data_IF_531589284168
#
_entry.id   IF_531589284168
#
_cell.length_a   1.000
_cell.length_b   1.000
_cell.length_c   1.000
_cell.angle_alpha   90.00
_cell.angle_beta   90.00
_cell.angle_gamma   90.00
#
_symmetry.space_group_name_H-M   'P 1'
#
loop_
_entity.id
_entity.type
_entity.pdbx_description
1 polymer ?
#
# COMPACT_ATOMS: atom_id res chain seq x y z
N UNK A 1 6.56 -3.85 -14.87
CA UNK A 1 6.73 -4.37 -16.31
C UNK A 1 8.12 -5.13 -16.23
N UNK A 2 7.90 -6.47 -15.88
CA UNK A 2 8.48 -7.03 -17.71
C UNK A 2 7.82 -7.79 -18.58
N UNK A 3 6.93 -7.53 -18.85
CA UNK A 3 6.45 -8.85 -20.25
C UNK A 3 7.56 -8.98 -21.45
N UNK A 4 7.89 -10.12 -21.78
CA UNK A 4 9.17 -10.56 -22.76
C UNK A 4 9.02 -9.68 -23.72
N UNK A 5 9.53 -7.95 -24.11
CA UNK A 5 9.88 -7.50 -25.63
C UNK A 5 10.62 -6.48 -25.24
N UNK A 6 12.08 -6.42 -25.50
CA UNK A 6 12.54 -4.95 -24.88
C UNK A 6 12.46 -4.06 -26.26
N UNK A 7 11.89 -3.88 -26.38
CA UNK A 7 11.16 -2.75 -27.85
C UNK A 7 10.27 -1.57 -27.78
N UNK A 8 10.37 -0.58 -27.32
CA UNK A 8 9.79 0.63 -27.27
C UNK A 8 8.79 1.22 -25.95
N UNK A 9 9.18 2.29 -25.40
CA UNK A 9 8.23 3.22 -25.19
C UNK A 9 9.36 4.38 -24.53
N UNK A 10 8.62 5.50 -25.06
CA UNK A 10 9.80 6.72 -25.01
C UNK A 10 8.72 6.99 -23.52
N UNK A 11 9.08 7.49 -22.27
CA UNK A 11 8.57 7.95 -21.11
C UNK A 11 8.75 9.22 -20.60
N UNK A 12 7.89 10.53 -20.30
CA UNK A 12 8.62 11.43 -20.39
C UNK A 12 8.91 11.59 -18.35
N UNK A 13 9.32 12.59 -18.01
CA UNK A 13 10.57 12.23 -16.98
C UNK A 13 10.25 13.11 -15.42
N UNK A 14 8.73 13.79 -15.67
CA UNK A 14 8.63 14.93 -15.00
C UNK A 14 7.51 13.82 -13.94
N UNK A 15 8.15 13.29 -12.91
CA UNK A 15 7.22 13.10 -11.84
C UNK A 15 7.86 12.41 -10.71
N UNK A 16 9.23 12.40 -10.39
CA UNK A 16 10.20 11.81 -8.92
C UNK A 16 10.85 13.22 -8.31
N UNK A 17 9.97 13.32 -7.02
CA UNK A 17 10.86 14.33 -5.77
C UNK A 17 9.76 14.42 -5.31
N UNK A 18 9.63 13.58 -3.95
CA UNK A 18 9.11 13.79 -2.81
C UNK A 18 9.29 13.27 -2.00
N UNK A 19 10.91 14.08 -0.88
CA UNK A 19 11.00 13.56 0.31
C UNK A 19 9.41 13.52 1.43
N UNK A 20 9.37 12.82 1.97
CA UNK A 20 8.27 12.79 3.21
C UNK A 20 8.16 13.72 3.98
N UNK A 21 8.12 15.07 3.79
CA UNK A 21 7.40 15.81 4.57
C UNK A 21 6.38 15.36 5.61
N UNK A 22 6.79 15.02 6.87
CA UNK A 22 5.08 14.27 7.64
C UNK A 22 4.78 15.81 7.72
N UNK A 23 3.73 15.26 7.11
CA UNK A 23 2.66 16.79 6.95
C UNK A 23 1.89 16.79 8.79
N UNK A 24 1.91 17.87 9.12
CA UNK A 24 0.97 17.88 10.52
C UNK A 24 -0.91 17.94 9.69
N UNK A 25 -0.75 18.64 8.95
CA UNK A 25 -2.30 18.73 8.56
C UNK A 25 -2.81 17.52 7.44
N UNK A 26 -3.80 17.16 7.42
CA UNK A 26 -4.05 16.17 6.62
C UNK A 26 -5.57 16.49 5.46
N UNK A 27 -6.15 16.43 4.66
CA UNK A 27 -7.06 16.52 3.47
C UNK A 27 -7.85 15.45 3.95
N UNK A 28 -9.03 15.81 4.59
CA UNK A 28 -9.84 14.72 4.71
C UNK A 28 -10.41 14.70 6.24
N UNK A 29 -11.51 14.43 6.68
CA UNK A 29 -11.94 15.01 7.99
C UNK A 29 -12.63 13.04 8.33
N UNK A 30 -12.08 12.29 8.98
CA UNK A 30 -12.77 10.80 9.41
C UNK A 30 -14.46 10.91 9.66
N UNK A 31 -14.52 11.64 10.60
CA UNK A 31 -15.94 11.87 10.59
C UNK A 31 -17.01 12.65 9.96
N UNK A 32 -16.59 13.10 8.97
CA UNK A 32 -17.66 13.17 7.78
C UNK A 32 -18.09 12.45 6.87
N UNK A 33 -19.56 12.71 6.81
CA UNK A 33 -20.10 11.88 6.01
C UNK A 33 -21.15 12.51 4.93
N UNK A 34 -21.38 12.15 4.28
CA UNK A 34 -22.32 12.30 2.87
C UNK A 34 -23.28 10.99 2.27
N UNK A 35 -24.60 11.24 2.87
CA UNK A 35 -25.60 10.17 2.50
C UNK A 35 -26.15 10.65 1.53
N UNK A 36 -26.44 9.61 0.08
CA UNK A 36 -26.80 9.80 -1.29
C UNK A 36 -28.72 9.52 -1.08
N UNK A 37 -29.17 10.63 -1.22
CA UNK A 37 -30.46 10.27 -1.41
C UNK A 37 -31.23 11.69 -1.50
N UNK A 38 -32.70 11.27 -1.14
CA UNK A 38 -33.78 12.82 -1.68
C UNK A 38 -33.12 14.00 -1.23
N UNK A 39 -31.95 14.66 -0.48
CA UNK A 39 -31.16 15.77 -0.30
C UNK A 39 -29.52 15.27 0.36
N UNK A 40 -29.23 15.72 -0.38
CA UNK A 40 -27.34 14.98 0.22
C UNK A 40 -27.20 15.44 1.47
N UNK A 41 -27.67 14.99 2.72
CA UNK A 41 -27.19 15.26 3.59
C UNK A 41 -25.90 15.38 4.10
N UNK A 42 -25.47 15.98 4.47
CA UNK A 42 -23.86 15.87 5.48
C UNK A 42 -23.77 16.26 6.84
N UNK A 43 -23.11 15.07 7.19
CA UNK A 43 -22.85 15.16 8.83
C UNK A 43 -21.87 14.75 9.45
N UNK A 44 -21.78 15.72 10.60
CA UNK A 44 -20.01 15.19 11.42
C UNK A 44 -20.53 13.69 12.58
N UNK A 45 -19.86 13.13 12.25
CA UNK A 45 -19.76 11.42 13.49
C UNK A 45 -18.79 11.42 14.42
N UNK A 46 -18.22 12.72 15.26
CA UNK A 46 -17.63 13.11 16.22
C UNK A 46 -18.18 12.71 17.25
N UNK A 47 -17.50 12.20 18.31
CA UNK A 47 -18.21 12.18 19.55
C UNK A 47 -19.24 11.07 19.52
N UNK A 48 -19.09 10.68 18.33
CA UNK A 48 -20.43 9.13 18.26
C UNK A 48 -21.69 10.13 18.26
N UNK A 49 -21.84 11.55 17.98
CA UNK A 49 -22.95 12.04 17.87
C UNK A 49 -22.91 12.45 16.17
N UNK A 50 -24.48 12.58 15.66
CA UNK A 50 -24.86 13.32 14.57
C UNK A 50 -25.56 14.49 14.04
N UNK A 51 -24.36 14.92 13.75
CA UNK A 51 -24.55 16.69 13.78
C UNK A 51 -24.65 17.49 12.17
N UNK A 52 -25.61 17.69 11.85
CA UNK A 52 -25.98 18.40 10.42
C UNK A 52 -24.47 19.51 10.63
N UNK A 53 -23.82 19.77 9.04
CA UNK A 53 -22.65 20.59 8.88
C UNK A 53 -22.70 20.30 7.39
N UNK A 54 -22.54 21.81 7.26
CA UNK A 54 -21.83 22.57 5.74
C UNK A 54 -20.09 21.88 6.01
N UNK A 55 -19.90 21.52 4.60
CA UNK A 55 -18.79 20.75 4.89
C UNK A 55 -17.93 21.75 3.52
N UNK A 56 -16.81 22.30 3.38
CA UNK A 56 -16.13 22.83 2.78
C UNK A 56 -14.65 22.36 2.56
N UNK A 57 -14.30 22.11 0.92
CA UNK A 57 -12.81 21.93 0.82
C UNK A 57 -11.73 22.86 1.21
N UNK A 58 -10.97 22.64 2.37
CA UNK A 58 -9.91 24.24 2.32
C UNK A 58 -8.60 23.63 1.97
N UNK A 59 -7.34 24.92 1.70
CA UNK A 59 -6.75 24.40 1.37
C UNK A 59 -5.76 24.19 2.54
N UNK A 60 -4.37 23.13 3.03
CA UNK A 60 -3.47 23.36 4.17
C UNK A 60 -2.94 24.88 4.35
N UNK A 61 -2.72 25.18 3.21
CA UNK A 61 -1.70 25.99 3.23
C UNK A 61 -2.23 27.18 4.11
N UNK A 62 -3.77 27.87 4.47
CA UNK A 62 -4.47 28.57 4.75
C UNK A 62 -3.69 28.41 6.23
N UNK A 63 -3.51 27.36 6.77
CA UNK A 63 -3.68 26.90 8.27
C UNK A 63 -1.42 26.51 8.67
N UNK A 64 -0.76 27.07 7.71
CA UNK A 64 0.66 26.47 8.02
C UNK A 64 1.21 26.74 9.04
N UNK A 65 0.69 28.45 10.20
CA UNK A 65 1.20 28.79 11.00
C UNK A 65 0.50 27.68 12.50
N UNK A 66 0.25 26.07 12.32
CA UNK A 66 -0.48 25.81 13.23
C UNK A 66 0.90 25.26 13.62
N UNK A 67 1.38 25.23 14.65
CA UNK A 67 2.68 24.35 15.55
C UNK A 67 2.23 23.91 16.54
N UNK A 68 1.31 24.22 17.01
CA UNK A 68 0.52 23.25 18.54
C UNK A 68 -0.40 23.43 18.78
N UNK A 69 -1.12 22.39 19.18
CA UNK A 69 -2.76 22.35 20.13
C UNK A 69 -3.56 23.83 20.34
N UNK A 70 -2.92 24.38 20.77
CA UNK A 70 -3.60 25.71 20.87
C UNK A 70 -3.48 27.17 19.96
N UNK A 71 -3.36 26.56 18.94
CA UNK A 71 -3.09 27.35 17.79
C UNK A 71 -4.51 27.13 16.59
N UNK A 72 -4.66 26.16 17.21
CA UNK A 72 -6.58 25.82 16.67
C UNK A 72 -7.28 26.60 17.20
N UNK A 73 -7.33 27.05 18.34
CA UNK A 73 -8.35 27.81 18.97
C UNK A 73 -8.38 28.96 17.71
N UNK A 74 -7.48 29.82 17.07
CA UNK A 74 -7.08 30.76 16.45
C UNK A 74 -7.97 30.72 15.31
N UNK A 75 -8.12 29.13 14.89
CA UNK A 75 -8.42 28.75 13.10
C UNK A 75 -9.74 28.05 13.34
N UNK A 76 -10.50 27.68 14.67
CA UNK A 76 -11.54 27.76 14.54
C UNK A 76 -12.87 28.45 14.36
N UNK A 77 -13.67 27.58 13.71
CA UNK A 77 -14.66 28.41 13.18
C UNK A 77 -15.95 29.12 14.20
N UNK A 78 -16.15 29.83 13.41
CA UNK A 78 -17.26 30.94 14.96
C UNK A 78 -18.72 30.08 14.34
N UNK A 79 -19.02 29.73 13.34
CA UNK A 79 -20.37 28.54 12.98
C UNK A 79 -19.61 26.76 13.65
N UNK A 80 -20.84 26.34 14.25
CA UNK A 80 -20.32 25.07 15.09
C UNK A 80 -20.61 23.81 13.69
N UNK A 81 -21.70 24.05 13.51
CA UNK A 81 -22.29 23.34 11.69
C UNK A 81 -21.16 23.09 10.45
N UNK A 82 -19.59 24.55 10.94
CA UNK A 82 -19.24 24.35 9.53
C UNK A 82 -17.76 23.27 9.74
N UNK A 83 -17.78 22.47 8.91
CA UNK A 83 -16.70 21.55 8.30
C UNK A 83 -15.38 21.97 7.48
N UNK A 84 -14.00 21.64 7.44
CA UNK A 84 -13.14 22.44 7.15
C UNK A 84 -12.36 21.33 5.90
N UNK A 85 -12.77 19.91 6.03
CA UNK A 85 -12.73 18.72 5.76
C UNK A 85 -11.18 18.71 5.86
N UNK A 86 -10.47 19.06 7.09
CA UNK A 86 -9.14 18.95 7.44
C UNK A 86 -8.73 18.57 9.10
N UNK A 87 -7.86 17.48 9.15
CA UNK A 87 -7.27 17.49 10.87
C UNK A 87 -6.03 17.58 10.94
N UNK A 88 -6.05 18.14 12.18
CA UNK A 88 -4.25 17.78 12.35
C UNK A 88 -3.92 17.42 13.21
N UNK A 89 -2.43 16.81 13.21
CA UNK A 89 -1.85 15.71 13.58
C UNK A 89 -0.63 16.47 14.61
N UNK A 90 -1.54 15.99 15.71
CA UNK A 90 -0.46 16.60 17.22
C UNK A 90 0.54 15.03 17.32
N UNK A 91 1.90 15.18 16.72
CA UNK A 91 2.55 14.42 17.03
C UNK A 91 3.04 14.25 18.47
N UNK A 92 3.09 15.32 19.13
CA UNK A 92 3.66 15.87 20.61
C UNK A 92 2.97 14.86 21.62
N UNK A 93 1.20 14.83 21.61
CA UNK A 93 0.72 13.95 22.25
C UNK A 93 0.21 12.73 21.75
N UNK A 94 0.16 12.48 20.32
CA UNK A 94 -0.22 11.79 19.73
C UNK A 94 -1.50 11.36 19.65
N UNK A 95 -2.47 12.60 19.17
CA UNK A 95 -3.66 12.62 19.23
C UNK A 95 -4.54 13.52 17.81
N UNK A 96 -5.40 13.23 17.56
CA UNK A 96 -5.51 14.01 16.08
C UNK A 96 -6.97 15.21 16.43
N UNK A 97 -6.98 16.07 15.75
CA UNK A 97 -7.90 17.20 16.22
C UNK A 97 -8.51 17.66 14.80
N UNK A 98 -9.97 18.03 15.52
CA UNK A 98 -10.59 18.68 14.38
C UNK A 98 -10.04 20.13 14.14
N UNK A 99 -9.89 20.87 12.81
CA UNK A 99 -9.51 22.07 12.53
C UNK A 99 -10.68 23.22 12.62
N UNK A 100 -11.91 23.13 12.30
CA UNK A 100 -12.85 23.54 12.42
C UNK A 100 -13.79 24.17 13.82
N UNK A 101 -13.56 23.07 14.83
CA UNK A 101 -13.91 23.19 15.64
C UNK A 101 -12.94 22.44 16.53
N UNK A 102 -11.78 23.24 16.65
CA UNK A 102 -10.59 22.61 17.72
C UNK A 102 -10.72 21.86 18.58
N UNK A 103 -11.47 20.29 18.23
CA UNK A 103 -11.73 19.68 19.15
C UNK A 103 -10.85 18.31 18.71
N UNK A 104 -11.01 17.28 19.49
CA UNK A 104 -10.35 15.98 19.92
C UNK A 104 -10.91 15.30 18.92
N UNK A 105 -10.83 14.23 17.54
CA UNK A 105 -12.04 13.43 17.07
C UNK A 105 -11.75 11.78 18.06
N UNK A 106 -13.15 11.79 17.80
CA UNK A 106 -13.44 10.56 19.13
C UNK A 106 -14.49 10.36 17.91
N UNK A 107 -14.60 8.68 17.85
CA UNK A 107 -14.60 7.67 17.54
C UNK A 107 -15.27 6.60 18.64
N UNK A 108 -16.39 5.91 18.64
CA UNK A 108 -16.33 4.37 19.59
C UNK A 108 -16.02 5.14 20.96
N UNK A 109 -16.12 6.44 21.13
CA UNK A 109 -15.83 6.62 22.73
C UNK A 109 -14.46 7.06 22.63
N UNK A 110 -13.89 6.33 21.59
CA UNK A 110 -11.80 6.42 21.58
C UNK A 110 -11.40 7.72 21.42
N UNK A 111 -10.59 8.19 21.52
CA UNK A 111 -9.95 9.42 21.08
C UNK A 111 -8.96 8.79 20.20
N UNK A 112 -9.21 9.08 18.45
CA UNK A 112 -7.86 8.51 17.60
C UNK A 112 -7.07 9.05 17.67
N UNK A 113 -6.24 8.13 17.56
CA UNK A 113 -4.18 8.66 17.60
C UNK A 113 -3.58 8.76 16.28
N UNK A 114 -2.89 9.65 16.23
CA UNK A 114 -2.12 10.04 15.11
C UNK A 114 -1.38 9.13 14.16
N UNK A 115 -1.34 8.05 14.93
CA UNK A 115 -0.89 6.48 14.69
C UNK A 115 -1.77 5.67 13.69
N UNK A 116 -2.73 5.87 14.44
CA UNK A 116 -3.99 5.01 13.33
C UNK A 116 -4.52 6.08 12.34
N UNK A 117 -3.96 7.23 12.10
CA UNK A 117 -4.31 8.37 10.80
C UNK A 117 -3.41 7.97 9.81
N UNK A 118 -2.05 7.92 10.16
CA UNK A 118 -1.07 7.24 9.88
C UNK A 118 -1.09 6.24 8.74
N UNK A 119 -1.78 5.08 9.79
CA UNK A 119 -1.65 3.38 8.96
C UNK A 119 -3.28 3.71 8.21
N UNK A 120 -3.89 4.32 8.55
CA UNK A 120 -5.24 4.91 7.77
C UNK A 120 -4.79 5.80 6.31
N UNK A 121 -4.42 6.58 6.06
CA UNK A 121 -3.52 7.29 4.89
C UNK A 121 -2.69 6.88 4.45
N UNK A 122 -1.94 5.89 4.90
CA UNK A 122 -1.31 4.69 4.00
C UNK A 122 -2.32 3.77 3.70
N UNK A 123 -3.08 3.11 4.15
CA UNK A 123 -4.25 2.54 3.76
C UNK A 123 -4.98 3.03 2.72
N UNK A 124 -5.72 4.35 2.51
CA UNK A 124 -6.23 4.88 1.95
C UNK A 124 -5.87 5.21 0.35
N UNK A 125 -4.59 5.95 0.40
CA UNK A 125 -3.82 6.19 -0.51
C UNK A 125 -3.41 4.65 -1.37
N UNK A 126 -2.88 3.80 -0.46
CA UNK A 126 -3.08 2.69 -1.48
C UNK A 126 -4.16 2.03 -2.17
N UNK A 127 -5.24 2.29 -1.59
CA UNK A 127 -6.61 1.87 -2.63
C UNK A 127 -7.17 2.64 -3.25
N UNK A 128 -6.99 4.10 -3.16
CA UNK A 128 -7.60 5.36 -4.02
C UNK A 128 -6.80 5.68 -5.08
N UNK A 129 -7.37 5.79 -6.37
CA UNK A 129 -6.55 6.82 -6.99
C UNK A 129 -7.33 8.44 -7.52
N UNK A 130 -7.87 8.73 -5.88
CA UNK A 130 -8.36 10.06 -5.90
C UNK A 130 -7.26 11.20 -6.85
N UNK A 131 -7.92 11.94 -7.69
CA UNK A 131 -7.48 13.07 -8.55
C UNK A 131 -6.72 13.95 -8.14
N UNK A 132 -7.57 14.33 -6.93
CA UNK A 132 -8.06 16.07 -6.48
C UNK A 132 -6.84 16.03 -4.98
N UNK A 133 -6.14 15.11 -4.89
CA UNK A 133 -4.79 14.96 -3.61
C UNK A 133 -6.51 15.18 -2.01
N UNK A 134 -7.40 14.74 -2.40
CA UNK A 134 -8.49 15.13 -1.16
C UNK A 134 -8.25 13.22 -0.57
N UNK A 135 -8.22 12.41 0.33
CA UNK A 135 -8.41 11.48 0.74
C UNK A 135 -9.78 11.23 1.38
N UNK A 136 -10.38 9.99 0.81
CA UNK A 136 -11.75 9.88 1.05
C UNK A 136 -12.36 10.00 2.85
N UNK A 137 -12.79 10.57 3.18
CA UNK A 137 -13.61 10.58 4.23
C UNK A 137 -14.28 9.51 4.56
N UNK A 138 -14.63 8.68 4.05
CA UNK A 138 -15.59 7.72 4.39
C UNK A 138 -14.67 6.02 4.09
N UNK A 139 -14.00 5.84 3.74
CA UNK A 139 -12.91 4.86 3.66
C UNK A 139 -11.85 5.23 5.18
N UNK A 140 -11.28 6.90 5.19
CA UNK A 140 -10.93 6.78 6.81
C UNK A 140 -11.23 6.48 7.65
N UNK A 141 -12.66 6.66 7.63
CA UNK A 141 -13.62 5.96 9.06
C UNK A 141 -14.04 4.79 8.90
N UNK A 142 -14.02 4.03 7.65
CA UNK A 142 -14.47 2.69 7.60
C UNK A 142 -13.04 1.97 8.06
N UNK A 143 -12.15 2.46 7.92
CA UNK A 143 -10.66 1.85 8.23
C UNK A 143 -10.86 2.60 9.92
N UNK A 144 -10.88 3.09 10.24
CA UNK A 144 -10.60 3.35 12.13
C UNK A 144 -11.46 2.96 12.67
N UNK A 145 -12.67 2.41 12.37
CA UNK A 145 -13.71 2.02 12.79
C UNK A 145 -14.05 0.42 12.73
N UNK A 146 -12.88 -0.27 11.98
CA UNK A 146 -12.22 -1.90 11.48
C UNK A 146 -11.26 -2.11 12.37
N UNK A 147 -10.11 -1.81 11.82
CA UNK A 147 -9.17 -2.13 12.15
C UNK A 147 -7.96 -0.73 12.74
N UNK A 148 -8.79 0.07 13.67
CA UNK A 148 -8.36 1.30 14.66
C UNK A 148 -8.31 0.74 16.11
N UNK A 149 -7.77 1.17 17.27
CA UNK A 149 -7.98 0.29 18.29
C UNK A 149 -9.07 1.27 18.88
N UNK A 150 -9.73 2.01 18.06
CA UNK A 150 -11.01 2.25 17.99
C UNK A 150 -12.00 1.45 18.03
N UNK A 151 -11.78 0.23 17.30
CA UNK A 151 -12.65 -0.59 17.13
C UNK A 151 -12.83 -2.28 18.21
N UNK A 152 -11.94 -2.04 19.35
CA UNK A 152 -11.42 -3.22 19.96
C UNK A 152 -13.08 -3.10 21.30
N UNK A 153 -13.42 -4.11 21.16
CA UNK A 153 -14.99 -4.45 22.02
C UNK A 153 -16.46 -4.43 20.74
N UNK A 154 -16.06 -4.10 19.75
CA UNK A 154 -17.45 -4.07 19.19
C UNK A 154 -17.72 -4.99 18.11
N UNK A 155 -16.09 -5.46 17.83
CA UNK A 155 -16.35 -6.82 16.85
C UNK A 155 -16.02 -8.10 17.69
N UNK A 156 -16.49 -8.82 17.40
CA UNK A 156 -16.01 -10.35 17.78
C UNK A 156 -14.92 -10.78 16.99
N UNK A 157 -14.01 -11.93 17.28
CA UNK A 157 -12.87 -12.26 16.22
C UNK A 157 -13.69 -12.58 15.19
N UNK A 158 -14.64 -13.34 14.80
CA UNK A 158 -15.41 -13.67 13.73
C UNK A 158 -15.41 -12.57 12.50
N UNK A 159 -15.94 -11.55 13.15
CA UNK A 159 -15.93 -10.33 12.10
C UNK A 159 -15.05 -9.73 12.12
N UNK A 160 -13.52 -9.80 12.77
CA UNK A 160 -13.06 -8.75 12.55
C UNK A 160 -12.02 -9.81 11.50
N UNK A 161 -12.18 -11.11 11.64
CA UNK A 161 -11.05 -11.64 10.50
C UNK A 161 -11.99 -11.92 9.11
N UNK A 162 -13.06 -11.86 8.99
CA UNK A 162 -13.96 -11.63 7.92
C UNK A 162 -13.58 -10.52 7.65
N UNK A 163 -13.44 -9.28 8.06
CA UNK A 163 -12.90 -7.95 6.57
C UNK A 163 -11.52 -7.94 6.91
N UNK A 164 -10.52 -8.53 8.17
CA UNK A 164 -9.55 -8.54 7.46
C UNK A 164 -9.07 -9.07 6.17
N UNK A 165 -10.03 -10.54 5.91
CA UNK A 165 -9.86 -11.70 4.86
C UNK A 165 -10.24 -10.86 3.96
N UNK A 166 -11.39 -10.25 3.46
CA UNK A 166 -11.45 -9.38 2.46
C UNK A 166 -10.82 -8.18 2.11
N UNK A 167 -10.38 -7.40 3.14
CA UNK A 167 -9.41 -6.83 2.59
C UNK A 167 -8.22 -7.03 2.11
N UNK A 168 -7.81 -7.92 2.76
CA UNK A 168 -6.27 -8.83 2.10
C UNK A 168 -6.30 -8.91 1.14
N UNK A 169 -7.42 -10.06 0.39
CA UNK A 169 -7.76 -9.70 -0.67
C UNK A 169 -7.48 -8.74 -1.68
N UNK A 170 -8.37 -7.92 -1.19
CA UNK A 170 -8.61 -6.36 -2.14
C UNK A 170 -6.86 -5.83 -2.49
N UNK A 171 -6.09 -6.01 -1.47
CA UNK A 171 -4.80 -5.84 -1.47
C UNK A 171 -3.82 -6.52 -2.64
N UNK A 172 -3.69 -8.23 -1.94
CA UNK A 172 -3.29 -8.86 -3.00
C UNK A 172 -3.59 -9.34 -4.16
N UNK A 173 -4.81 -8.72 -4.52
CA UNK A 173 -5.57 -8.52 -5.94
C UNK A 173 -4.89 -7.26 -6.75
N UNK A 174 -5.14 -6.19 -5.96
CA UNK A 174 -4.36 -5.26 -6.82
C UNK A 174 -3.09 -4.95 -6.94
N UNK A 175 -2.11 -6.03 -6.03
CA UNK A 175 -0.56 -6.22 -6.18
C UNK A 175 -0.30 -6.85 -7.23
N UNK A 176 -0.77 -8.11 -7.63
CA UNK A 176 -0.88 -8.78 -8.45
C UNK A 176 -1.50 -8.29 -10.02
N UNK A 177 -2.59 -7.41 -9.77
CA UNK A 177 -3.16 -6.66 -11.34
C UNK A 177 -1.57 -5.56 -11.32
N UNK A 178 -0.84 -5.06 -10.44
CA UNK A 178 0.23 -4.24 -10.83
C UNK A 178 1.55 -5.14 -11.38
N UNK A 179 1.89 -6.01 -10.48
CA UNK A 179 2.69 -6.85 -11.13
C UNK A 179 2.67 -7.39 -12.14
N UNK A 180 1.64 -7.82 -12.32
CA UNK A 180 0.94 -8.75 -13.94
C UNK A 180 1.27 -6.97 -15.00
N UNK A 181 0.96 -5.81 -14.71
CA UNK A 181 0.78 -4.80 -15.62
C UNK A 181 -0.87 -4.92 -16.16
N UNK A 182 -1.97 -5.56 -15.30
CA UNK A 182 -3.31 -5.17 -16.09
C UNK A 182 -3.39 -3.87 -15.20
N UNK A 183 -3.86 -3.23 -16.24
CA UNK A 183 -4.73 -1.65 -16.22
C UNK A 183 -6.04 -1.98 -16.94
N UNK A 184 -7.31 -2.16 -16.38
CA UNK A 184 -8.20 -2.04 -16.86
C UNK A 184 -9.13 -0.89 -16.02
N UNK A 185 -9.97 -0.11 -16.79
CA UNK A 185 -10.98 0.71 -16.22
C UNK A 185 -12.24 -0.19 -15.60
N UNK A 186 -12.39 -1.32 -16.15
CA UNK A 186 -13.63 -2.09 -15.60
C UNK A 186 -13.13 -3.15 -15.12
N UNK A 187 -13.53 -3.87 -13.78
CA UNK A 187 -12.89 -5.07 -13.29
C UNK A 187 -13.49 -5.82 -13.77
N UNK A 188 -13.41 -6.83 -15.07
CA UNK A 188 -13.89 -8.05 -15.45
C UNK A 188 -12.74 -9.63 -14.38
N UNK A 189 -13.54 -10.05 -13.51
CA UNK A 189 -13.14 -10.91 -12.90
C UNK A 189 -11.84 -11.93 -13.60
N UNK A 190 -13.19 -12.64 -14.58
CA UNK A 190 -12.29 -13.19 -15.71
C UNK A 190 -11.03 -13.09 -16.16
N UNK A 191 -11.53 -11.15 -16.86
CA UNK A 191 -10.57 -11.23 -17.85
C UNK A 191 -9.13 -10.91 -17.00
N UNK A 192 -8.93 -10.29 -15.77
CA UNK A 192 -7.95 -10.12 -14.84
C UNK A 192 -7.85 -11.96 -14.35
N UNK A 193 -7.80 -12.60 -13.87
CA UNK A 193 -7.51 -13.75 -13.60
C UNK A 193 -6.78 -14.23 -15.27
N UNK A 194 -7.69 -14.44 -16.11
CA UNK A 194 -6.61 -14.45 -17.13
C UNK A 194 -5.50 -14.54 -17.46
N UNK A 195 -5.29 -13.08 -17.28
CA UNK A 195 -4.48 -11.98 -17.50
C UNK A 195 -3.11 -12.46 -16.36
N UNK A 196 -3.53 -12.75 -15.16
CA UNK A 196 -2.52 -12.93 -14.22
C UNK A 196 -2.08 -14.50 -14.51
N UNK A 197 -2.76 -15.38 -14.82
CA UNK A 197 -2.50 -16.79 -15.45
C UNK A 197 -1.42 -16.79 -16.35
N UNK A 198 -1.77 -15.66 -17.73
CA UNK A 198 -0.73 -15.55 -18.83
C UNK A 198 0.63 -15.04 -18.40
N UNK A 199 0.38 -14.16 -17.26
CA UNK A 199 1.99 -13.50 -16.46
C UNK A 199 2.75 -14.88 -15.86
N UNK A 200 1.93 -15.29 -14.95
CA UNK A 200 2.35 -16.42 -14.35
C UNK A 200 3.31 -17.49 -15.16
N UNK A 201 2.67 -17.80 -16.72
CA UNK A 201 3.01 -18.61 -17.52
C UNK A 201 4.73 -18.26 -17.85
N UNK A 202 4.94 -16.70 -18.29
CA UNK A 202 5.77 -15.76 -18.68
C UNK A 202 6.98 -15.82 -17.68
N UNK A 203 6.64 -15.73 -16.51
CA UNK A 203 7.78 -15.97 -15.52
C UNK A 203 7.89 -17.65 -15.61
N UNK A 204 7.02 -18.37 -15.26
CA UNK A 204 7.59 -19.89 -15.85
C UNK A 204 8.33 -20.22 -16.86
N UNK A 205 8.28 -19.63 -17.72
CA UNK A 205 9.19 -19.14 -19.31
C UNK A 205 10.59 -19.07 -18.64
N UNK A 206 10.69 -17.98 -18.18
CA UNK A 206 11.75 -17.17 -17.82
C UNK A 206 12.20 -17.83 -16.57
N UNK A 207 11.93 -18.73 -16.45
CA UNK A 207 12.71 -19.85 -15.04
C UNK A 207 13.57 -20.89 -15.82
N UNK A 208 13.32 -21.58 -16.95
CA UNK A 208 13.44 -22.03 -17.52
C UNK A 208 14.74 -21.75 -18.30
N UNK A 209 14.87 -20.33 -18.46
CA UNK A 209 15.73 -19.67 -19.07
C UNK A 209 16.58 -19.43 -18.51
N UNK A 210 16.26 -18.69 -16.86
CA UNK A 210 17.91 -19.02 -16.13
C UNK A 210 17.86 -20.12 -15.58
N UNK A 211 17.51 -21.35 -15.42
CA UNK A 211 18.02 -22.52 -15.15
C UNK A 211 19.41 -22.86 -16.22
N UNK A 212 18.99 -22.57 -17.84
CA UNK A 212 19.47 -23.11 -18.82
C UNK A 212 21.21 -21.39 -18.72
N UNK A 213 20.75 -20.31 -18.37
CA UNK A 213 22.07 -19.55 -18.12
C UNK A 213 22.63 -20.04 -16.68
N UNK A 214 22.42 -20.55 -16.01
CA UNK A 214 22.87 -21.11 -14.63
C UNK A 214 23.76 -22.20 -15.31
N UNK A 215 23.41 -23.23 -15.88
CA UNK A 215 23.71 -24.51 -16.05
C UNK A 215 25.46 -23.81 -17.69
N UNK A 216 24.78 -23.06 -18.57
CA UNK A 216 26.06 -22.50 -19.09
C UNK A 216 27.36 -21.76 -18.35
N UNK A 217 26.89 -20.91 -17.69
CA UNK A 217 27.78 -20.17 -16.65
C UNK A 217 28.23 -21.09 -15.72
N UNK A 218 28.11 -22.15 -15.05
CA UNK A 218 28.50 -23.16 -14.57
C UNK A 218 29.57 -24.00 -15.26
N UNK A 219 29.46 -24.43 -16.79
CA UNK A 219 30.00 -25.01 -17.75
C UNK A 219 30.89 -23.96 -17.82
N UNK A 220 30.95 -22.83 -18.14
CA UNK A 220 31.95 -21.92 -18.90
C UNK A 220 33.20 -21.27 -17.43
N UNK A 221 33.15 -22.03 -15.92
CA UNK A 221 33.87 -21.61 -14.64
C UNK A 221 33.28 -20.43 -14.55
N UNK A 222 32.30 -19.84 -14.66
CA UNK A 222 32.26 -18.29 -14.28
C UNK A 222 32.09 -17.73 -12.74
N UNK A 223 32.52 -16.91 -12.84
CA UNK A 223 32.65 -16.10 -11.43
C UNK A 223 31.51 -17.06 -10.30
N UNK A 224 32.19 -17.03 -9.05
CA UNK A 224 31.04 -17.17 -8.27
C UNK A 224 29.83 -16.34 -7.45
N UNK A 225 30.26 -14.56 -8.04
CA UNK A 225 28.87 -13.61 -7.72
C UNK A 225 27.92 -13.63 -8.61
N UNK A 226 28.61 -13.93 -9.45
CA UNK A 226 28.09 -14.04 -10.94
C UNK A 226 26.57 -15.06 -11.07
N UNK A 227 27.10 -16.21 -10.82
CA UNK A 227 26.61 -17.40 -10.42
C UNK A 227 25.29 -17.76 -9.21
N UNK A 228 26.23 -16.76 -7.97
CA UNK A 228 25.21 -16.28 -6.94
C UNK A 228 23.49 -15.54 -7.32
N UNK A 229 24.22 -14.26 -7.97
CA UNK A 229 23.10 -13.08 -8.74
C UNK A 229 22.20 -14.14 -9.41
N UNK A 230 22.85 -14.47 -10.32
CA UNK A 230 21.71 -15.09 -11.19
C UNK A 230 20.56 -16.25 -10.65
N UNK A 231 21.33 -17.15 -9.34
CA UNK A 231 20.45 -17.89 -8.69
C UNK A 231 19.29 -17.37 -7.85
N UNK A 232 20.13 -15.85 -7.13
CA UNK A 232 19.07 -15.23 -6.25
C UNK A 232 18.01 -14.56 -7.71
N UNK A 233 17.97 -13.97 -8.88
CA UNK A 233 17.02 -14.03 -9.85
C UNK A 233 15.89 -14.89 -10.13
N UNK A 234 16.43 -16.06 -10.23
CA UNK A 234 15.63 -17.25 -10.46
C UNK A 234 14.98 -17.40 -8.84
N UNK A 235 15.46 -17.43 -7.75
CA UNK A 235 14.42 -17.33 -6.97
C UNK A 235 13.63 -16.21 -6.53
N UNK A 236 13.96 -15.48 -6.91
CA UNK A 236 12.69 -14.32 -7.19
C UNK A 236 11.56 -14.60 -7.44
N UNK A 237 12.05 -14.66 -9.06
CA UNK A 237 10.83 -14.90 -9.77
C UNK A 237 9.85 -16.14 -9.38
N UNK A 238 10.97 -17.32 -8.73
CA UNK A 238 9.97 -18.23 -8.27
C UNK A 238 8.87 -17.16 -7.16
N UNK A 239 9.43 -17.13 -6.02
CA UNK A 239 8.72 -16.25 -5.32
C UNK A 239 7.54 -15.32 -6.04
N UNK A 240 7.88 -14.13 -6.84
CA UNK A 240 6.71 -13.87 -7.18
C UNK A 240 5.41 -14.91 -8.04
N UNK A 241 6.06 -15.78 -8.59
CA UNK A 241 4.99 -16.46 -9.41
C UNK A 241 4.03 -17.77 -8.40
N UNK A 242 5.03 -17.93 -7.22
CA UNK A 242 4.21 -18.18 -5.75
C UNK A 242 2.83 -17.63 -5.37
N UNK A 243 3.67 -15.93 -4.88
CA UNK A 243 2.73 -15.13 -4.55
C UNK A 243 1.49 -14.92 -5.67
N UNK A 244 1.75 -14.87 -6.73
CA UNK A 244 0.53 -14.61 -7.91
C UNK A 244 -0.38 -16.16 -7.88
N UNK A 245 0.11 -17.03 -7.80
CA UNK A 245 -0.87 -18.84 -7.46
C UNK A 245 -1.58 -18.29 -6.20
N UNK A 246 -1.22 -17.96 -5.07
CA UNK A 246 -1.81 -17.42 -4.06
C UNK A 246 -3.21 -16.78 -4.40
N UNK A 247 -2.73 -15.62 -4.69
CA UNK A 247 -3.37 -14.45 -5.01
C UNK A 247 -4.67 -14.83 -5.91
N UNK A 248 -4.89 -16.09 -6.79
CA UNK A 248 -5.84 -16.48 -7.78
C UNK A 248 -6.65 -17.41 -6.72
N UNK A 249 -5.81 -18.43 -6.05
CA UNK A 249 -6.05 -18.92 -5.21
C UNK A 249 -7.14 -18.98 -3.96
N UNK A 250 -7.18 -17.66 -3.34
CA UNK A 250 -7.85 -16.93 -1.97
C UNK A 250 -8.64 -16.09 -2.91
N UNK A 251 -9.00 -16.42 -4.21
CA UNK A 251 -10.49 -15.29 -4.84
C UNK A 251 -11.21 -16.51 -4.90
N UNK A 252 -10.65 -18.01 -5.07
CA UNK A 252 -11.48 -19.08 -5.02
C UNK A 252 -12.03 -19.73 -3.77
N UNK A 253 -11.11 -19.57 -2.93
CA UNK A 253 -11.30 -20.08 -1.80
C UNK A 253 -12.45 -19.63 -0.41
N UNK A 254 -13.09 -20.87 -0.65
CA UNK A 254 -14.51 -20.77 0.72
C UNK A 254 -14.45 -20.70 1.80
N UNK A 255 -13.69 -20.90 2.29
CA UNK A 255 -13.32 -21.76 3.37
C UNK A 255 -12.14 -20.72 4.32
N UNK A 256 -12.71 -19.89 5.63
CA UNK A 256 -12.20 -18.34 6.00
C UNK A 256 -10.79 -19.02 6.96
N UNK A 257 -10.41 -19.96 7.58
CA UNK A 257 -9.50 -20.74 8.20
C UNK A 257 -8.33 -21.02 6.99
N UNK A 258 -8.53 -21.18 5.84
CA UNK A 258 -7.54 -21.35 4.59
C UNK A 258 -6.93 -20.01 4.08
N UNK A 259 -8.11 -18.79 4.40
CA UNK A 259 -7.80 -17.99 4.07
C UNK A 259 -6.49 -17.19 4.76
N UNK A 260 -6.60 -16.93 6.20
CA UNK A 260 -5.58 -16.54 6.68
C UNK A 260 -4.41 -17.24 6.84
N UNK A 261 -4.48 -18.61 6.70
CA UNK A 261 -3.07 -19.48 6.75
C UNK A 261 -2.33 -19.12 4.71
N UNK A 262 -3.32 -18.78 4.10
CA UNK A 262 -2.85 -18.72 3.14
C UNK A 262 -2.13 -17.03 3.18
N UNK A 263 -2.94 -15.84 3.56
CA UNK A 263 -2.58 -14.61 4.24
C UNK A 263 -1.06 -14.57 5.00
N UNK A 264 -0.69 -15.65 5.81
CA UNK A 264 0.62 -15.53 6.49
C UNK A 264 1.38 -16.36 5.78
N UNK A 265 1.06 -17.41 4.73
CA UNK A 265 1.91 -17.94 3.96
C UNK A 265 2.45 -16.53 2.75
N UNK A 266 1.77 -15.73 2.06
CA UNK A 266 1.95 -14.72 1.28
C UNK A 266 2.56 -13.67 2.19
N UNK A 267 2.58 -13.25 2.93
CA UNK A 267 3.43 -12.39 4.01
C UNK A 267 4.68 -12.96 3.84
N UNK A 268 5.17 -14.17 4.45
CA UNK A 268 6.45 -14.88 4.58
C UNK A 268 7.29 -15.04 2.94
N UNK A 269 6.22 -15.15 2.31
CA UNK A 269 6.94 -14.72 0.65
C UNK A 269 7.18 -13.98 0.09
N UNK A 270 6.72 -12.38 0.83
CA UNK A 270 7.06 -11.06 0.48
C UNK A 270 7.98 -10.86 1.51
N UNK A 271 8.18 -11.26 2.80
CA UNK A 271 9.24 -11.19 3.35
C UNK A 271 10.94 -11.32 2.50
N UNK A 272 10.96 -12.93 2.39
CA UNK A 272 11.51 -13.25 1.48
C UNK A 272 12.12 -12.53 -0.18
N UNK A 273 11.04 -12.08 -0.70
CA UNK A 273 11.66 -11.06 -2.15
C UNK A 273 11.81 -10.03 -1.22
N UNK A 274 11.86 -9.18 -0.62
CA UNK A 274 12.25 -8.62 -0.11
C UNK A 274 14.09 -8.79 0.23
N UNK A 275 13.98 -9.76 1.25
CA UNK A 275 15.17 -9.87 1.16
C UNK A 275 16.48 -10.34 0.12
N UNK A 276 15.98 -10.91 -0.62
CA UNK A 276 16.52 -11.19 -1.81
C UNK A 276 16.62 -10.11 -2.98
N UNK A 277 15.55 -9.47 -2.72
CA UNK A 277 16.07 -7.92 -3.48
C UNK A 277 17.78 -7.21 -2.63
N UNK A 278 17.11 -7.32 -1.49
CA UNK A 278 18.65 -6.45 -0.87
C UNK A 278 20.02 -7.59 -1.80
N UNK A 279 19.84 -8.87 -1.05
CA UNK A 279 20.70 -9.47 -1.96
C UNK A 279 21.13 -9.33 -3.04
N UNK A 280 20.05 -9.24 -4.17
CA UNK A 280 20.68 -8.88 -5.51
C UNK A 280 21.21 -7.48 -6.08
N UNK A 281 20.84 -6.25 -4.79
CA UNK A 281 21.33 -5.15 -5.11
C UNK A 281 23.33 -5.49 -4.14
N UNK A 282 23.50 -5.88 -3.31
CA UNK A 282 24.33 -5.81 -3.26
C UNK A 282 25.15 -6.80 -4.09
N UNK A 283 24.59 -7.88 -4.27
CA UNK A 283 25.81 -8.59 -5.70
C UNK A 283 26.13 -7.89 -6.82
N UNK A 284 25.31 -6.97 -7.56
CA UNK A 284 24.81 -6.31 -8.48
C UNK A 284 26.10 -5.28 -8.07
N UNK A 285 25.99 -4.58 -6.74
CA UNK A 285 27.18 -3.46 -6.62
C UNK A 285 28.52 -4.10 -6.72
N UNK A 286 28.54 -4.97 -6.21
CA UNK A 286 29.97 -5.94 -6.32
C UNK A 286 30.40 -6.52 -7.55
N UNK A 287 29.44 -6.63 -8.26
CA UNK A 287 29.94 -6.80 -9.68
C UNK A 287 30.21 -5.78 -10.65
N UNK A 288 29.48 -4.54 -10.72
CA UNK A 288 30.31 -3.16 -11.01
C UNK A 288 31.79 -2.66 -10.41
N UNK A 289 31.74 -2.50 -9.25
CA UNK A 289 33.09 -2.44 -8.83
C UNK A 289 33.92 -3.09 -9.37
N UNK A 290 34.18 -4.37 -9.47
CA UNK A 290 34.93 -5.37 -9.90
C UNK A 290 34.60 -5.80 -11.75
N UNK A 291 34.37 -4.82 -12.17
CA UNK A 291 34.16 -4.19 -13.39
C UNK A 291 34.31 -5.73 -14.32
N UNK A 292 33.43 -6.79 -13.87
CA UNK A 292 33.53 -8.36 -14.08
C UNK A 292 32.22 -8.63 -15.27
N UNK A 293 31.52 -7.48 -15.92
CA UNK A 293 30.94 -7.23 -17.01
C UNK A 293 30.53 -6.62 -17.74
N UNK A 294 30.32 -6.48 -19.15
CA UNK A 294 30.80 -5.46 -20.17
C UNK A 294 29.83 -3.79 -19.57
N UNK A 295 30.20 -3.23 -20.18
CA UNK A 295 28.67 -1.79 -19.46
C UNK A 295 27.85 -1.83 -20.00
N UNK A 296 27.41 -2.42 -21.52
CA UNK A 296 26.02 -2.75 -21.28
C UNK A 296 25.21 -3.97 -20.94
N UNK A 297 25.89 -4.86 -19.91
CA UNK A 297 25.43 -5.67 -18.70
C UNK A 297 24.79 -4.78 -17.51
N UNK A 298 26.08 -4.22 -17.11
CA UNK A 298 25.92 -3.64 -16.14
C UNK A 298 24.40 -2.37 -16.03
N UNK A 299 24.50 -1.84 -17.06
CA UNK A 299 23.39 -0.57 -17.45
C UNK A 299 22.46 -1.25 -17.54
N UNK A 300 22.45 -2.59 -17.49
CA UNK A 300 20.87 -3.56 -17.90
C UNK A 300 20.53 -3.39 -16.57
N UNK A 301 21.45 -4.44 -15.68
CA UNK A 301 21.29 -4.68 -14.28
C UNK A 301 20.98 -3.50 -13.27
N UNK A 302 21.52 -2.16 -13.58
CA UNK A 302 21.53 -0.71 -13.20
C UNK A 302 19.77 -0.11 -13.47
N UNK A 303 19.31 -0.68 -14.81
CA UNK A 303 17.87 -0.44 -15.01
C UNK A 303 16.62 -1.25 -14.60
N UNK A 304 17.12 -2.39 -14.31
CA UNK A 304 16.45 -3.62 -13.29
C UNK A 304 16.44 -3.73 -11.72
N UNK A 305 17.53 -3.04 -11.29
CA UNK A 305 18.03 -2.72 -10.07
C UNK A 305 16.69 -0.81 -9.30
N UNK A 306 16.55 -0.24 -10.16
CA UNK A 306 15.48 0.85 -10.41
C UNK A 306 14.58 0.38 -9.90
N UNK A 307 13.68 -0.59 -11.28
CA UNK A 307 12.10 -1.16 -11.13
C UNK A 307 12.11 -2.16 -10.21
N UNK A 308 13.65 -2.92 -9.45
CA UNK A 308 13.14 -3.73 -8.19
C UNK A 308 12.71 -3.05 -7.37
N UNK A 309 13.55 -1.68 -7.11
CA UNK A 309 12.76 -0.59 -5.75
C UNK A 309 11.57 -0.41 -5.53
N UNK A 310 10.70 -0.38 -6.71
CA UNK A 310 9.32 -0.42 -6.90
C UNK A 310 8.50 -1.38 -6.39
N UNK A 311 9.03 -2.88 -6.94
CA UNK A 311 8.56 -4.11 -6.25
C UNK A 311 8.64 -4.37 -4.96
N UNK A 312 10.07 -3.70 -4.45
CA UNK A 312 10.46 -3.91 -3.25
C UNK A 312 9.66 -3.16 -2.02
N UNK A 313 9.15 -2.30 -2.52
CA UNK A 313 8.36 -0.96 -1.74
C UNK A 313 7.24 -1.56 -1.86
N UNK A 314 6.29 -1.91 -2.88
CA UNK A 314 5.41 -3.05 -2.67
C UNK A 314 5.33 -4.08 -1.55
N UNK A 315 6.20 -4.92 -1.81
CA UNK A 315 6.10 -5.66 -1.00
C UNK A 315 6.31 -5.63 0.67
N UNK A 316 6.90 -4.33 0.51
CA UNK A 316 7.11 -3.79 2.10
C UNK A 316 5.74 -3.21 2.45
N UNK A 317 5.52 -2.67 1.91
CA UNK A 317 4.08 -1.66 2.31
C UNK A 317 3.20 -2.66 2.53
N UNK A 318 2.95 -4.47 1.64
CA UNK A 318 2.23 -5.38 1.82
C UNK A 318 2.69 -6.14 3.17
N UNK A 319 3.66 -6.22 3.71
CA UNK A 319 4.60 -7.02 4.79
C UNK A 319 3.66 -6.15 6.13
N UNK A 320 4.08 -4.57 5.96
CA UNK A 320 3.66 -3.42 6.81
C UNK A 320 2.24 -3.44 7.14
N UNK A 321 1.16 -3.55 6.09
CA UNK A 321 -0.10 -3.55 6.30
C UNK A 321 -0.83 -5.03 7.29
N UNK A 322 -0.14 -5.76 6.69
CA UNK A 322 -0.28 -6.95 7.27
C UNK A 322 0.26 -7.88 8.59
N UNK A 323 1.58 -6.93 8.83
CA UNK A 323 1.79 -7.58 10.63
C UNK A 323 1.05 -6.01 11.32
N UNK A 324 0.61 -5.06 11.29
CA UNK A 324 -0.01 -4.23 11.61
C UNK A 324 -1.01 -5.09 11.86
N UNK A 325 -2.32 -6.05 11.12
CA UNK A 325 -3.30 -6.32 11.04
C UNK A 325 -2.63 -8.23 12.08
N UNK A 326 -1.91 -8.81 12.20
CA UNK A 326 -1.61 -9.71 12.93
C UNK A 326 -1.30 -9.48 14.59
N UNK A 327 -0.56 -8.09 14.28
CA UNK A 327 -0.60 -7.71 16.15
C UNK A 327 -1.74 -7.18 16.88
N UNK A 328 -3.06 -7.10 16.20
CA UNK A 328 -4.51 -6.39 16.62
C UNK A 328 -5.32 -8.28 16.23
N UNK A 329 -4.24 -9.23 16.17
CA UNK A 329 -5.36 -10.79 16.03
C UNK A 329 -4.79 -11.67 17.13
N UNK A 330 -3.67 -11.05 18.08
CA UNK A 330 -3.11 -12.35 19.03
C UNK A 330 -3.24 -11.35 20.56
#
# INVERSE_FOLDING_TARGET
MIGPEASQLDLNTSLVRGEQVKTKLVKGCPCYKEFIGLEKEKVCLNFDDVLPINAISVDPSFFERIEAVDDLVQYKSNNSSMCYLLIYLDRKEGHCYCISQARRININKMDVKTAEIDSALQFVTSAERSRDGVICSDCLYKYLKTLGEASSGFLNDFEREEIVTSYVREVSRRMAAELSSYSSSTFSDTEYQEHVKKYIKRINQSRSQWAALTTKLKKANADKILLELVDHYSTFYRLEGIFLSQVLELENTSSEMDALSALRFMVSISEKVIKLSDMIREKTNIMIERNLMSTEVQEKLRKHSQKRKNTEYRFSNLVRVLSEIDAHTT
#
